data_IF_638729318534
#
_entry.id   IF_638729318534
#
_cell.length_a   1.000
_cell.length_b   1.000
_cell.length_c   1.000
_cell.angle_alpha   90.00
_cell.angle_beta   90.00
_cell.angle_gamma   90.00
#
_symmetry.space_group_name_H-M   'P 1'
#
loop_
_entity.id
_entity.type
_entity.pdbx_description
1 polymer ?
#
# COMPACT_ATOMS: atom_id res chain seq x y z
N UNK A 1 17.04 10.94 -1.69
CA UNK A 1 16.16 10.94 -2.29
C UNK A 1 15.27 9.09 -1.83
N UNK A 2 13.96 9.38 -1.76
CA UNK A 2 13.51 8.60 -1.09
C UNK A 2 12.98 7.59 -2.23
N UNK A 3 13.10 6.75 -2.15
CA UNK A 3 12.18 5.41 -3.08
C UNK A 3 10.88 5.00 -2.41
N UNK A 4 9.91 5.16 -2.95
CA UNK A 4 9.18 4.46 -2.96
C UNK A 4 8.69 3.04 -2.97
N UNK A 5 9.13 2.37 -2.17
CA UNK A 5 7.95 0.88 -2.19
C UNK A 5 6.64 0.73 -3.39
N UNK A 6 7.17 -0.60 -3.97
CA UNK A 6 6.39 -0.44 -4.83
C UNK A 6 5.39 -2.41 -4.42
N UNK A 7 4.40 -2.07 -4.57
CA UNK A 7 3.69 -3.68 -4.22
C UNK A 7 2.65 -3.75 -5.31
N UNK A 8 1.88 -4.92 -5.51
CA UNK A 8 1.17 -5.44 -5.83
C UNK A 8 0.01 -5.95 -5.30
N UNK A 9 -1.14 -5.30 -5.16
CA UNK A 9 -2.32 -6.11 -4.75
C UNK A 9 -3.73 -6.23 -5.79
N UNK A 10 -4.21 -7.21 -5.29
CA UNK A 10 -5.51 -7.52 -6.78
C UNK A 10 -6.47 -6.75 -6.32
N UNK A 11 -7.33 -6.08 -6.96
CA UNK A 11 -8.46 -5.19 -7.44
C UNK A 11 -9.41 -5.82 -6.25
N UNK A 12 -9.55 -6.61 -5.47
CA UNK A 12 -10.56 -7.55 -4.89
C UNK A 12 -10.27 -6.44 -3.56
N UNK A 13 -9.02 -6.10 -3.32
CA UNK A 13 -7.93 -5.42 -1.85
C UNK A 13 -8.30 -3.89 -1.64
N UNK A 14 -9.06 -3.17 -2.98
CA UNK A 14 -8.98 -2.18 -3.08
C UNK A 14 -10.57 -1.44 -3.49
N UNK A 15 -10.83 -0.86 -2.30
CA UNK A 15 -12.46 -0.40 -2.29
C UNK A 15 -12.19 1.27 -1.15
N UNK A 16 -13.40 1.89 -2.18
CA UNK A 16 -13.73 3.06 -1.92
C UNK A 16 -12.19 3.98 -1.40
N UNK A 17 -11.02 4.24 -2.27
CA UNK A 17 -9.45 4.50 -2.06
C UNK A 17 -9.25 4.20 -1.08
N UNK A 18 -9.18 2.79 -0.62
CA UNK A 18 -8.60 2.91 0.31
C UNK A 18 -7.90 0.97 0.07
N UNK A 19 -6.80 0.85 0.18
CA UNK A 19 -6.41 -0.34 -0.33
C UNK A 19 -6.19 -1.35 1.17
N UNK A 20 -6.36 -2.35 0.99
CA UNK A 20 -5.83 -3.20 2.12
C UNK A 20 -4.81 -4.13 1.88
N UNK A 21 -3.66 -4.35 2.45
CA UNK A 21 -2.63 -4.99 2.37
C UNK A 21 -2.71 -6.33 3.52
N UNK A 22 -2.44 -7.65 3.14
CA UNK A 22 -2.48 -8.54 3.94
C UNK A 22 -1.33 -9.88 3.77
N UNK A 23 -0.95 -10.37 4.80
CA UNK A 23 -0.06 -11.39 4.54
C UNK A 23 1.36 -11.05 4.49
N UNK A 24 2.36 -11.41 3.96
CA UNK A 24 3.51 -10.96 3.47
C UNK A 24 3.68 -10.16 3.65
N UNK A 25 3.29 -9.47 2.53
CA UNK A 25 3.44 -7.70 2.32
C UNK A 25 3.37 -7.11 3.31
N UNK A 26 1.81 -7.17 4.23
CA UNK A 26 1.91 -6.27 5.53
C UNK A 26 3.31 -6.70 6.34
N UNK A 27 3.38 -8.00 6.46
CA UNK A 27 4.70 -8.11 6.88
C UNK A 27 6.04 -7.65 6.61
N UNK A 28 5.83 -7.38 5.10
CA UNK A 28 7.57 -6.65 4.71
C UNK A 28 7.38 -5.39 4.68
N UNK A 29 6.28 -4.23 5.04
CA UNK A 29 6.14 -3.33 5.07
C UNK A 29 6.11 -2.79 6.38
N UNK A 30 5.80 -3.61 7.39
CA UNK A 30 5.57 -3.27 8.62
C UNK A 30 7.02 -3.55 9.45
N UNK A 31 7.66 -5.06 9.09
CA UNK A 31 9.13 -5.63 9.76
C UNK A 31 10.09 -4.79 8.95
N UNK A 32 10.09 -4.86 7.78
CA UNK A 32 11.35 -4.97 7.18
C UNK A 32 11.96 -3.77 6.98
N UNK A 33 10.77 -3.16 6.06
CA UNK A 33 10.89 -1.55 5.46
C UNK A 33 10.72 -0.57 6.62
N UNK A 34 9.93 -1.11 8.17
CA UNK A 34 9.93 -0.27 9.35
C UNK A 34 9.08 0.57 8.63
N UNK A 35 7.95 0.85 8.09
CA UNK A 35 7.01 1.63 7.46
C UNK A 35 6.11 2.08 8.88
N UNK A 36 5.22 3.40 9.11
CA UNK A 36 4.57 3.83 9.91
C UNK A 36 3.58 4.19 9.19
N UNK A 37 2.45 4.71 10.09
CA UNK A 37 1.41 5.40 9.34
C UNK A 37 1.76 6.35 8.83
N UNK A 38 1.90 7.69 7.82
CA UNK A 38 1.85 8.70 7.23
C UNK A 38 3.12 8.60 6.24
N UNK A 39 3.58 7.57 6.45
CA UNK A 39 4.21 7.09 4.78
C UNK A 39 3.94 6.45 3.32
N UNK A 40 4.31 7.58 2.70
CA UNK A 40 3.97 6.73 1.46
C UNK A 40 4.12 5.58 0.32
N UNK A 41 3.92 4.80 -0.03
CA UNK A 41 3.76 3.49 -0.91
C UNK A 41 3.10 3.47 -2.23
N UNK A 42 3.81 3.17 -3.42
CA UNK A 42 3.26 3.00 -4.49
C UNK A 42 2.49 1.48 -4.39
N UNK A 43 1.76 1.40 -5.14
CA UNK A 43 0.76 0.11 -4.92
C UNK A 43 0.70 0.07 -6.26
N UNK A 44 0.39 -1.31 -7.51
CA UNK A 44 0.03 -1.72 -8.53
C UNK A 44 -1.09 -2.53 -8.50
N UNK A 45 -2.07 -2.36 -9.45
CA UNK A 45 -3.12 -3.63 -9.28
C UNK A 45 -3.13 -4.43 -10.67
N UNK A 46 -1.95 -4.10 -11.43
CA UNK A 46 -2.07 -5.28 -12.60
C UNK A 46 -2.39 -4.79 -13.93
N UNK A 47 -3.63 -4.05 -13.90
CA UNK A 47 -4.21 -3.24 -14.69
C UNK A 47 -3.98 -2.21 -15.78
N UNK A 48 -2.43 -1.80 -15.36
CA UNK A 48 -1.97 -0.42 -15.77
C UNK A 48 -2.08 0.82 -14.77
N UNK A 49 -2.75 0.67 -14.01
CA UNK A 49 -2.81 1.30 -12.76
C UNK A 49 -2.03 1.38 -11.44
N UNK A 50 -1.54 2.34 -11.34
CA UNK A 50 -0.27 2.62 -10.40
C UNK A 50 -0.96 4.03 -9.10
N UNK A 51 -1.12 3.74 -7.63
CA UNK A 51 -1.13 3.94 -6.93
C UNK A 51 -0.45 4.79 -6.19
N UNK A 52 -0.36 6.02 -5.46
CA UNK A 52 0.33 6.37 -4.78
C UNK A 52 -0.55 6.97 -3.22
N UNK A 53 -0.05 5.88 -2.34
CA UNK A 53 -1.44 5.66 -0.83
C UNK A 53 -0.32 5.82 -0.01
N UNK A 54 -0.97 6.55 1.11
CA UNK A 54 -0.42 6.74 2.35
C UNK A 54 -0.87 5.99 3.30
N UNK A 55 -0.06 5.25 4.16
CA UNK A 55 -0.55 4.34 5.00
C UNK A 55 -1.13 4.95 6.27
N UNK A 56 -2.22 4.65 6.69
CA UNK A 56 -3.01 4.79 7.73
C UNK A 56 -3.23 4.01 8.79
N UNK A 57 -3.18 3.09 8.85
CA UNK A 57 -3.86 2.11 10.00
C UNK A 57 -2.52 0.73 9.45
N UNK A 58 -1.74 0.11 10.83
CA UNK A 58 -1.00 -0.58 10.74
C UNK A 58 -1.48 -1.66 11.96
N UNK A 59 -2.13 -2.94 11.63
CA UNK A 59 -2.18 -3.83 12.47
C UNK A 59 -1.48 -5.57 12.17
N UNK A 60 -1.31 -6.34 13.50
CA UNK A 60 -0.85 -7.09 12.99
C UNK A 60 -0.52 -8.14 11.96
N UNK A 61 -2.06 -8.33 11.24
CA UNK A 61 -1.93 -8.99 9.78
C UNK A 61 -2.36 -8.39 8.40
N UNK A 62 -2.64 -6.67 8.84
CA UNK A 62 -2.98 -5.96 7.72
C UNK A 62 -2.19 -4.90 7.73
N UNK A 63 -2.55 -3.95 6.56
CA UNK A 63 -2.17 -2.59 7.00
C UNK A 63 -3.22 -1.59 5.66
N UNK A 64 -3.69 -0.75 6.20
CA UNK A 64 -4.71 0.20 5.44
C UNK A 64 -3.91 1.21 4.83
N UNK A 65 -4.28 1.98 3.81
CA UNK A 65 -3.66 2.34 3.11
C UNK A 65 -4.68 3.51 2.43
N UNK A 66 -4.24 4.75 2.40
CA UNK A 66 -5.41 5.94 1.72
C UNK A 66 -4.91 6.38 0.34
N UNK A 67 -5.30 6.13 -1.10
CA UNK A 67 -4.97 6.53 -2.74
C UNK A 67 -4.81 7.78 -2.33
N UNK A 68 -4.06 8.32 -2.62
CA UNK A 68 -3.99 10.22 -2.92
C UNK A 68 -3.58 10.27 -4.43
N UNK A 69 -3.37 9.92 -5.15
CA UNK A 69 -3.37 9.60 -6.35
C UNK A 69 -3.16 8.49 -7.20
N UNK A 70 -3.53 8.37 -8.30
CA UNK A 70 -3.76 7.04 -9.41
C UNK A 70 -2.94 7.93 -10.57
N UNK A 71 -2.58 7.00 -11.17
CA UNK A 71 -1.74 7.06 -12.43
C UNK A 71 -1.80 5.71 -13.59
N UNK A 72 -1.55 6.22 -14.49
CA UNK A 72 -2.48 5.24 -15.44
C UNK A 72 -0.79 4.74 -16.42
#
# INVERSE_FOLDING_TARGET
MKNMPRFFVENDNIKDNIITLYGDDAGHISRVLRSKPGDMLTVCDGTGNDYEAEITEISEDNIKLEIKKTTF
#
